data_IF_293360909250
#
_entry.id   IF_293360909250
#
_cell.length_a   1.000
_cell.length_b   1.000
_cell.length_c   1.000
_cell.angle_alpha   90.00
_cell.angle_beta   90.00
_cell.angle_gamma   90.00
#
_symmetry.space_group_name_H-M   'P 1'
#
loop_
_entity.id
_entity.type
_entity.pdbx_description
1 polymer ?
#
# COMPACT_ATOMS: atom_id res chain seq x y z
N UNK A 1 -69.72 34.91 -41.78
CA UNK A 1 -69.75 34.73 -43.23
C UNK A 1 -69.81 33.12 -42.97
N UNK A 2 -71.24 33.08 -44.09
CA UNK A 2 -71.61 31.37 -44.31
C UNK A 2 -70.54 30.65 -45.17
N UNK A 3 -69.85 29.88 -44.87
CA UNK A 3 -69.24 29.25 -46.21
C UNK A 3 -69.93 27.97 -46.82
N UNK A 4 -70.84 27.53 -47.67
CA UNK A 4 -71.61 26.61 -47.77
C UNK A 4 -70.47 25.72 -48.79
N UNK A 5 -70.77 24.30 -48.74
CA UNK A 5 -69.83 23.41 -49.54
C UNK A 5 -70.12 23.24 -51.06
N UNK A 6 -69.36 23.20 -51.72
CA UNK A 6 -69.98 22.88 -53.37
C UNK A 6 -69.86 21.27 -53.80
N UNK A 7 -71.08 20.85 -54.29
CA UNK A 7 -71.86 19.61 -54.26
C UNK A 7 -70.56 19.02 -55.84
N UNK A 8 -69.20 18.52 -55.81
CA UNK A 8 -69.12 18.00 -56.28
C UNK A 8 -68.71 16.33 -56.35
N UNK A 9 -69.25 15.34 -56.44
CA UNK A 9 -69.29 14.02 -56.76
C UNK A 9 -68.03 13.68 -58.15
N UNK A 10 -66.91 13.28 -57.32
CA UNK A 10 -66.08 12.61 -58.47
C UNK A 10 -65.82 11.25 -57.78
N UNK A 11 -66.12 10.41 -59.02
CA UNK A 11 -66.24 9.06 -59.43
C UNK A 11 -64.75 8.54 -59.44
N UNK A 12 -64.60 7.76 -57.94
CA UNK A 12 -63.32 7.18 -58.23
C UNK A 12 -63.02 5.89 -59.20
N UNK A 13 -62.31 5.87 -60.36
CA UNK A 13 -61.64 5.06 -61.08
C UNK A 13 -61.18 3.63 -60.72
N UNK A 14 -61.62 2.71 -59.92
CA UNK A 14 -60.77 1.63 -59.54
C UNK A 14 -60.12 0.86 -60.46
N UNK A 15 -59.18 1.22 -60.90
CA UNK A 15 -58.24 -0.03 -61.52
C UNK A 15 -58.21 -1.22 -61.01
N UNK A 16 -58.77 -2.67 -61.47
CA UNK A 16 -58.48 -3.53 -61.84
C UNK A 16 -57.59 -4.35 -62.40
N UNK A 17 -56.44 -4.87 -61.78
CA UNK A 17 -55.04 -5.64 -62.82
C UNK A 17 -55.33 -6.71 -62.87
N UNK A 18 -55.59 -6.29 -64.88
CA UNK A 18 -55.47 -7.33 -65.66
C UNK A 18 -54.87 -8.42 -65.51
N UNK A 19 -54.94 -9.73 -65.69
CA UNK A 19 -54.09 -11.12 -65.63
C UNK A 19 -54.18 -11.49 -67.11
N UNK A 20 -52.87 -11.08 -67.58
CA UNK A 20 -53.16 -12.31 -68.75
C UNK A 20 -51.15 -12.58 -69.03
N UNK A 21 -51.35 -13.98 -69.54
CA UNK A 21 -50.58 -14.67 -69.66
C UNK A 21 -49.80 -14.78 -71.18
N UNK A 22 -48.57 -14.86 -71.12
CA UNK A 22 -48.13 -15.86 -72.09
C UNK A 22 -46.64 -15.73 -72.30
N UNK A 23 -45.79 -16.76 -73.06
CA UNK A 23 -44.36 -17.16 -72.94
C UNK A 23 -43.51 -16.75 -74.03
N UNK A 24 -42.16 -17.20 -73.20
CA UNK A 24 -41.17 -17.52 -74.32
C UNK A 24 -40.25 -16.78 -74.43
N UNK A 25 -39.16 -17.16 -73.59
CA UNK A 25 -37.78 -15.73 -73.70
C UNK A 25 -36.96 -15.45 -72.85
N UNK A 26 -36.28 -16.78 -72.24
CA UNK A 26 -35.10 -16.15 -71.33
C UNK A 26 -33.74 -15.54 -71.94
N UNK A 27 -33.01 -15.57 -71.15
CA UNK A 27 -32.29 -15.25 -69.67
C UNK A 27 -31.78 -13.92 -69.05
N UNK A 28 -32.45 -12.81 -68.51
CA UNK A 28 -31.61 -12.62 -67.35
C UNK A 28 -32.28 -12.63 -66.31
N UNK A 29 -32.53 -13.16 -65.00
CA UNK A 29 -33.62 -12.51 -63.66
C UNK A 29 -32.31 -12.35 -62.82
N UNK A 30 -31.99 -11.29 -62.58
CA UNK A 30 -31.85 -10.77 -61.37
C UNK A 30 -32.54 -11.71 -60.15
N UNK A 31 -32.33 -12.39 -59.31
CA UNK A 31 -32.98 -12.72 -58.41
C UNK A 31 -33.22 -11.37 -57.50
N UNK A 32 -34.64 -11.12 -57.55
CA UNK A 32 -35.01 -10.12 -56.86
C UNK A 32 -36.00 -11.50 -55.77
N UNK A 33 -35.53 -11.28 -54.80
CA UNK A 33 -34.76 -12.57 -53.79
C UNK A 33 -36.48 -12.00 -53.08
N UNK A 34 -37.20 -12.84 -52.92
CA UNK A 34 -38.91 -12.56 -51.83
C UNK A 34 -38.88 -11.51 -51.08
N UNK A 35 -39.08 -10.59 -50.97
CA UNK A 35 -39.46 -9.70 -49.57
C UNK A 35 -40.48 -10.13 -49.14
N UNK A 36 -40.99 -11.57 -48.79
CA UNK A 36 -41.30 -11.97 -47.68
C UNK A 36 -41.30 -11.22 -46.66
N UNK A 37 -43.04 -10.61 -46.06
CA UNK A 37 -42.76 -9.78 -45.06
C UNK A 37 -42.50 -10.49 -43.82
N UNK A 38 -41.53 -9.81 -43.37
CA UNK A 38 -40.80 -10.56 -42.10
C UNK A 38 -41.83 -10.07 -41.06
N UNK A 39 -42.95 -11.29 -40.63
CA UNK A 39 -43.47 -11.41 -39.43
C UNK A 39 -42.20 -11.72 -38.50
N UNK A 40 -42.07 -10.59 -38.01
CA UNK A 40 -40.92 -10.53 -36.78
C UNK A 40 -42.16 -10.68 -35.82
N UNK A 41 -42.06 -12.14 -35.48
CA UNK A 41 -42.50 -12.94 -34.30
C UNK A 41 -41.95 -12.11 -33.28
N UNK A 42 -42.55 -11.02 -32.12
CA UNK A 42 -42.06 -10.39 -31.08
C UNK A 42 -41.93 -11.52 -30.14
N UNK A 43 -41.96 -12.76 -30.13
CA UNK A 43 -41.74 -13.62 -29.37
C UNK A 43 -40.00 -13.75 -29.41
N UNK A 44 -39.13 -13.33 -30.22
CA UNK A 44 -37.95 -13.91 -30.59
C UNK A 44 -37.11 -12.49 -29.83
N UNK A 45 -38.09 -11.91 -29.19
CA UNK A 45 -37.43 -10.50 -28.06
C UNK A 45 -37.50 -10.84 -26.52
N UNK A 46 -37.91 -12.16 -26.61
CA UNK A 46 -38.34 -12.49 -24.87
C UNK A 46 -37.43 -13.76 -24.60
N UNK A 47 -36.10 -13.83 -23.94
CA UNK A 47 -35.42 -14.57 -23.10
C UNK A 47 -34.07 -14.99 -24.12
N UNK A 48 -33.00 -14.07 -24.39
CA UNK A 48 -32.12 -14.04 -24.43
C UNK A 48 -31.55 -14.37 -22.63
N UNK A 49 -31.36 -15.45 -22.12
CA UNK A 49 -31.57 -15.74 -20.77
C UNK A 49 -30.80 -15.00 -20.64
N UNK A 50 -30.54 -13.81 -19.90
CA UNK A 50 -29.47 -12.62 -19.23
C UNK A 50 -28.63 -13.74 -18.16
N UNK A 51 -27.55 -14.52 -19.24
CA UNK A 51 -26.97 -15.46 -18.45
C UNK A 51 -26.34 -14.94 -16.83
N UNK A 52 -26.67 -15.74 -16.19
CA UNK A 52 -25.77 -15.20 -14.76
C UNK A 52 -24.62 -14.61 -14.47
N UNK A 53 -23.92 -14.76 -16.10
CA UNK A 53 -22.64 -14.61 -15.70
C UNK A 53 -22.48 -13.05 -16.09
N UNK A 54 -23.70 -12.48 -16.79
CA UNK A 54 -23.91 -11.16 -17.56
C UNK A 54 -24.51 -10.48 -16.02
N UNK A 55 -25.07 -10.55 -15.39
CA UNK A 55 -25.57 -10.26 -14.01
C UNK A 55 -24.30 -10.53 -12.68
N UNK A 56 -23.55 -11.27 -12.93
CA UNK A 56 -22.30 -11.27 -12.46
C UNK A 56 -21.35 -10.10 -12.95
N UNK A 57 -20.92 -9.71 -13.70
CA UNK A 57 -20.45 -9.21 -14.60
C UNK A 57 -20.81 -7.61 -13.88
N UNK A 58 -21.41 -7.09 -14.17
CA UNK A 58 -22.45 -5.99 -13.70
C UNK A 58 -22.70 -5.38 -12.39
N UNK A 59 -22.87 -6.58 -11.51
CA UNK A 59 -22.38 -6.19 -9.74
C UNK A 59 -21.06 -6.38 -10.18
N UNK A 60 -20.35 -7.09 -10.10
CA UNK A 60 -19.01 -6.99 -9.99
C UNK A 60 -17.76 -5.70 -10.73
N UNK A 61 -18.67 -5.10 -11.63
CA UNK A 61 -17.74 -3.63 -12.65
C UNK A 61 -18.98 -2.45 -11.29
N UNK A 62 -19.90 -3.12 -10.78
CA UNK A 62 -20.30 -2.16 -9.40
C UNK A 62 -19.96 -2.07 -8.06
N UNK A 63 -19.55 -3.11 -7.79
CA UNK A 63 -18.63 -3.49 -6.30
C UNK A 63 -16.83 -3.53 -6.10
N UNK A 64 -17.06 -3.91 -7.20
CA UNK A 64 -15.19 -3.51 -7.27
C UNK A 64 -14.78 -2.49 -7.24
N UNK A 65 -14.85 -0.89 -7.92
CA UNK A 65 -14.56 -0.08 -7.11
C UNK A 65 -14.23 0.60 -6.46
N UNK A 66 -15.46 0.38 -5.51
CA UNK A 66 -15.44 0.90 -4.09
C UNK A 66 -15.43 -0.27 -3.11
N UNK A 67 -14.83 -1.39 -3.26
CA UNK A 67 -14.46 -2.11 -2.48
C UNK A 67 -12.94 -2.42 -2.84
N UNK A 68 -12.15 -2.20 -3.90
CA UNK A 68 -10.90 -2.01 -3.91
C UNK A 68 -10.54 -0.64 -3.51
N UNK A 69 -11.52 0.87 -3.32
CA UNK A 69 -11.06 1.84 -2.52
C UNK A 69 -11.23 1.44 -0.99
N UNK A 70 -12.18 0.72 -0.46
CA UNK A 70 -12.01 0.07 0.45
C UNK A 70 -10.82 -0.49 1.08
N UNK A 71 -9.96 -1.31 0.81
CA UNK A 71 -9.44 -2.36 0.53
C UNK A 71 -7.79 -1.13 0.94
N UNK A 72 -7.94 -0.47 -0.52
CA UNK A 72 -6.40 0.24 -0.52
C UNK A 72 -6.13 1.24 0.14
N UNK A 73 -7.28 1.77 0.64
CA UNK A 73 -7.33 3.00 1.79
C UNK A 73 -6.96 2.57 2.92
N UNK A 74 -7.14 1.97 3.76
CA UNK A 74 -6.49 0.88 5.12
C UNK A 74 -5.25 0.82 4.78
N UNK A 75 -4.47 0.38 3.43
CA UNK A 75 -3.48 -0.14 3.02
C UNK A 75 -2.37 1.48 2.57
N UNK A 76 -2.90 1.93 2.12
CA UNK A 76 -2.41 3.66 2.11
C UNK A 76 -2.42 3.91 3.40
N UNK A 77 -3.60 4.20 4.19
CA UNK A 77 -3.24 5.01 5.41
C UNK A 77 -2.88 4.31 6.45
N UNK A 78 -2.20 2.98 6.48
CA UNK A 78 -1.36 2.35 7.14
C UNK A 78 0.36 3.23 7.05
N UNK A 79 0.29 2.71 5.26
CA UNK A 79 1.46 3.83 4.89
C UNK A 79 1.30 5.28 5.08
N UNK A 80 0.45 6.10 5.47
CA UNK A 80 -0.07 7.52 5.95
C UNK A 80 -0.11 7.74 7.22
N UNK A 81 -0.07 6.56 8.28
CA UNK A 81 0.48 6.67 9.42
C UNK A 81 1.99 6.88 9.63
N UNK A 82 2.89 6.51 7.79
CA UNK A 82 4.27 6.89 8.17
C UNK A 82 4.24 8.53 7.87
N UNK A 83 3.05 9.21 8.34
CA UNK A 83 3.44 10.62 8.60
C UNK A 83 4.32 11.10 9.31
N UNK A 84 4.67 10.39 10.16
CA UNK A 84 5.33 10.37 11.53
C UNK A 84 7.20 10.90 11.06
N UNK A 85 7.04 9.67 9.79
CA UNK A 85 8.48 8.59 9.69
C UNK A 85 9.86 9.30 8.98
N UNK A 86 10.17 10.48 9.60
CA UNK A 86 11.26 10.52 9.62
C UNK A 86 12.24 9.93 10.67
N UNK A 87 11.63 10.49 11.72
CA UNK A 87 11.97 10.28 13.20
C UNK A 87 11.35 8.42 13.37
N UNK A 88 10.74 7.71 13.09
CA UNK A 88 10.86 6.51 12.84
C UNK A 88 11.68 5.51 12.19
N UNK A 89 11.56 6.22 10.66
CA UNK A 89 13.38 5.51 10.36
C UNK A 89 14.31 5.69 10.60
N UNK A 90 14.71 6.92 11.04
CA UNK A 90 15.91 7.08 11.89
C UNK A 90 16.34 6.41 12.63
N UNK A 91 15.07 6.40 13.40
CA UNK A 91 15.35 5.42 14.87
C UNK A 91 15.63 3.50 14.15
N UNK A 92 14.85 2.98 13.17
CA UNK A 92 15.39 2.03 13.00
C UNK A 92 16.52 1.86 12.21
N UNK A 93 16.71 3.12 11.47
CA UNK A 93 17.74 3.06 10.88
C UNK A 93 19.59 3.41 11.92
N UNK A 94 18.90 3.93 13.21
CA UNK A 94 20.18 3.49 14.51
C UNK A 94 19.91 2.31 15.16
N UNK A 95 19.07 2.05 15.10
CA UNK A 95 19.12 0.56 15.90
C UNK A 95 19.35 -0.61 14.56
N UNK A 96 19.19 -0.49 13.28
CA UNK A 96 20.53 -1.32 12.59
C UNK A 96 21.73 -0.95 12.34
N UNK A 97 22.33 0.47 12.57
CA UNK A 97 23.09 0.20 12.61
C UNK A 97 24.51 0.57 13.69
N UNK A 98 23.70 0.07 14.74
CA UNK A 98 23.78 -0.15 16.02
C UNK A 98 24.21 -1.61 15.57
N UNK A 99 23.20 -2.41 15.85
CA UNK A 99 23.21 -4.16 14.85
C UNK A 99 24.67 -4.27 14.35
N UNK A 100 24.36 -3.81 13.10
CA UNK A 100 25.83 -4.07 11.95
C UNK A 100 27.19 -3.54 12.64
N UNK A 101 27.25 -2.53 13.61
CA UNK A 101 28.52 -2.00 14.04
C UNK A 101 28.95 -3.19 15.04
N UNK A 102 27.97 -3.04 16.07
CA UNK A 102 28.17 -4.66 17.10
C UNK A 102 28.71 -6.17 16.55
N UNK A 103 27.87 -6.48 15.11
CA UNK A 103 28.00 -7.42 14.52
C UNK A 103 29.74 -7.66 14.05
N UNK A 104 29.80 -6.08 13.71
CA UNK A 104 31.40 -6.07 13.19
C UNK A 104 32.37 -6.20 14.31
N UNK A 105 32.19 -5.85 15.59
CA UNK A 105 32.97 -5.84 16.86
C UNK A 105 33.22 -7.46 17.05
N UNK A 106 32.11 -8.07 16.74
CA UNK A 106 31.96 -9.86 17.50
C UNK A 106 32.42 -10.34 16.53
N UNK A 107 32.51 -10.04 15.03
CA UNK A 107 33.80 -10.90 14.10
C UNK A 107 34.62 -10.47 13.63
N UNK A 108 35.07 -9.23 13.99
CA UNK A 108 36.54 -8.48 13.43
C UNK A 108 37.74 -8.62 14.97
N UNK A 109 37.38 -9.38 16.09
CA UNK A 109 38.07 -8.77 17.10
C UNK A 109 39.77 -8.73 16.58
N UNK A 110 40.05 -7.59 16.35
CA UNK A 110 41.82 -7.66 16.24
C UNK A 110 42.20 -6.23 16.97
N UNK A 111 41.20 -5.32 17.90
CA UNK A 111 41.94 -4.56 19.15
C UNK A 111 41.91 -5.12 20.80
N UNK A 112 42.43 -4.19 21.51
CA UNK A 112 42.90 -4.61 22.94
C UNK A 112 41.23 -4.63 23.44
N UNK A 113 41.18 -5.11 24.59
CA UNK A 113 39.88 -5.01 25.46
C UNK A 113 39.90 -3.35 25.59
N UNK A 114 40.71 -2.66 25.40
CA UNK A 114 40.25 -1.04 25.53
C UNK A 114 39.81 -0.69 24.42
N UNK A 115 40.09 -1.16 23.73
CA UNK A 115 39.91 -0.53 22.56
C UNK A 115 38.50 -0.83 21.76
N UNK A 116 37.97 -2.05 22.20
CA UNK A 116 36.70 -2.95 22.17
C UNK A 116 35.74 -2.02 22.99
N UNK A 117 36.30 -1.72 24.12
CA UNK A 117 35.17 -1.16 25.45
C UNK A 117 35.00 0.26 24.68
N UNK A 118 35.78 1.19 24.25
CA UNK A 118 35.53 2.42 23.36
C UNK A 118 34.78 2.61 22.10
N UNK A 119 34.72 1.63 21.55
CA UNK A 119 34.00 1.35 20.43
C UNK A 119 32.82 1.38 20.57
N UNK A 120 32.39 0.32 21.84
CA UNK A 120 31.25 -0.21 22.21
C UNK A 120 30.45 0.81 22.65
N UNK A 121 31.15 1.82 23.72
CA UNK A 121 30.70 3.07 24.13
C UNK A 121 30.13 3.98 23.17
N UNK A 122 31.27 4.14 22.07
CA UNK A 122 30.64 4.93 21.04
C UNK A 122 29.57 4.51 20.18
N UNK A 123 29.86 2.81 19.91
CA UNK A 123 28.03 2.73 19.32
C UNK A 123 26.95 2.86 20.14
N UNK A 124 26.57 2.69 21.23
CA UNK A 124 25.93 2.67 22.55
C UNK A 124 25.33 4.21 22.17
N UNK A 125 26.35 5.32 23.00
CA UNK A 125 25.90 6.63 22.37
C UNK A 125 25.46 6.90 21.10
N UNK A 126 25.79 6.62 19.74
CA UNK A 126 25.40 6.31 18.56
C UNK A 126 24.12 6.71 18.71
N UNK A 127 23.98 5.44 19.05
CA UNK A 127 22.55 4.97 19.20
C UNK A 127 21.33 5.91 20.27
N UNK A 128 21.96 5.74 21.16
CA UNK A 128 20.81 6.69 22.10
C UNK A 128 21.15 8.02 21.73
N UNK A 129 21.90 8.62 21.13
CA UNK A 129 21.82 9.90 20.37
C UNK A 129 20.64 10.35 19.42
N UNK A 130 20.95 9.62 18.34
CA UNK A 130 20.18 9.27 16.91
C UNK A 130 18.32 8.73 17.47
N UNK A 131 18.03 8.59 19.05
CA UNK A 131 17.14 7.77 19.21
C UNK A 131 16.67 9.48 19.95
N UNK A 132 17.66 10.03 21.06
CA UNK A 132 17.01 10.86 21.76
C UNK A 132 17.03 12.15 20.85
N UNK A 133 17.37 12.19 19.54
CA UNK A 133 17.43 13.52 18.33
C UNK A 133 18.69 14.23 19.28
N UNK A 134 19.56 13.64 19.96
CA UNK A 134 20.84 14.66 20.21
C UNK A 134 21.95 14.66 19.29
N UNK A 135 22.25 15.82 19.26
CA UNK A 135 23.40 16.44 18.57
C UNK A 135 24.56 15.88 18.92
N UNK A 136 25.54 14.83 18.65
CA UNK A 136 27.09 14.33 18.89
C UNK A 136 26.58 13.30 19.67
N UNK A 137 27.94 12.56 20.24
CA UNK A 137 28.16 11.72 21.12
C UNK A 137 29.15 11.65 22.42
N UNK A 138 28.96 13.34 22.14
CA UNK A 138 29.46 13.49 23.69
C UNK A 138 29.07 13.95 24.97
N UNK A 139 28.18 13.09 25.22
CA UNK A 139 27.26 13.15 26.10
C UNK A 139 27.28 12.37 27.43
N UNK A 140 27.10 12.80 29.07
CA UNK A 140 27.57 12.30 30.14
C UNK A 140 26.39 11.15 30.12
N UNK A 141 26.47 10.10 30.98
CA UNK A 141 25.40 9.06 31.87
C UNK A 141 24.41 9.57 32.39
N UNK A 142 24.81 11.30 32.98
CA UNK A 142 23.45 11.92 33.88
C UNK A 142 22.62 12.16 32.89
N UNK A 143 23.78 13.15 31.57
CA UNK A 143 23.01 13.89 30.72
C UNK A 143 21.81 12.90 29.94
N UNK A 144 22.19 11.86 29.73
CA UNK A 144 21.00 10.76 29.27
C UNK A 144 20.21 10.23 29.98
N UNK A 145 20.39 10.55 31.17
CA UNK A 145 19.64 9.75 32.50
C UNK A 145 18.70 11.02 32.52
N UNK A 146 19.01 12.56 32.62
CA UNK A 146 18.08 13.44 32.79
C UNK A 146 16.83 13.48 31.44
N UNK A 147 17.73 13.25 29.89
CA UNK A 147 16.83 13.20 28.53
C UNK A 147 15.96 11.72 28.67
N UNK A 148 16.36 10.56 29.50
CA UNK A 148 15.05 9.56 29.18
C UNK A 148 13.58 10.43 30.15
N UNK A 149 14.59 10.46 31.17
CA UNK A 149 13.51 10.79 32.21
C UNK A 149 12.22 12.09 31.74
N UNK A 150 12.91 13.15 31.18
CA UNK A 150 12.07 13.66 30.37
C UNK A 150 11.01 13.14 29.70
N UNK A 151 11.27 12.25 29.15
CA UNK A 151 10.65 11.61 28.06
C UNK A 151 9.71 10.49 28.32
N UNK A 152 9.46 10.23 29.76
CA UNK A 152 8.82 9.07 30.73
C UNK A 152 9.38 8.05 30.21
N UNK A 153 10.62 7.63 30.06
CA UNK A 153 11.23 6.39 29.92
C UNK A 153 10.68 5.71 31.26
N UNK A 154 10.53 3.87 31.57
CA UNK A 154 10.82 3.46 32.60
C UNK A 154 12.04 3.85 33.36
N UNK A 155 11.75 3.75 34.60
CA UNK A 155 13.04 4.27 35.79
C UNK A 155 14.00 3.20 35.69
N UNK A 156 13.48 1.36 35.41
CA UNK A 156 14.29 0.60 35.22
C UNK A 156 15.66 0.79 34.39
N UNK A 157 14.72 1.13 33.17
CA UNK A 157 15.33 1.75 31.93
C UNK A 157 16.75 2.74 31.59
N UNK A 158 16.06 3.65 32.68
CA UNK A 158 17.46 5.09 32.71
C UNK A 158 17.93 4.28 33.51
N UNK A 159 17.92 3.57 34.60
CA UNK A 159 18.78 3.05 35.47
C UNK A 159 20.19 2.50 34.63
N UNK A 160 19.49 1.10 34.05
CA UNK A 160 20.50 0.12 33.13
C UNK A 160 21.17 1.48 32.19
N UNK A 161 20.44 1.99 31.47
CA UNK A 161 21.20 2.55 30.24
C UNK A 161 22.60 3.27 31.51
N UNK A 162 22.07 4.23 32.25
CA UNK A 162 23.14 5.23 33.45
C UNK A 162 24.59 4.06 33.56
N UNK A 163 24.02 3.02 34.23
CA UNK A 163 24.59 1.70 34.62
C UNK A 163 25.89 1.51 33.37
N UNK A 164 25.32 1.23 32.75
CA UNK A 164 25.88 0.41 31.89
C UNK A 164 27.08 1.35 30.72
N UNK A 165 26.52 3.04 30.67
CA UNK A 165 27.65 4.17 30.20
C UNK A 165 28.67 3.90 31.42
N UNK A 166 28.47 4.45 32.62
CA UNK A 166 29.42 4.34 34.19
C UNK A 166 30.34 3.26 33.63
N UNK A 167 29.68 2.27 33.64
CA UNK A 167 30.90 0.97 33.49
C UNK A 167 31.76 1.04 31.94
N UNK A 168 31.13 1.30 31.13
CA UNK A 168 32.39 1.45 29.83
C UNK A 168 33.10 2.66 30.10
N UNK A 169 32.82 3.57 31.16
CA UNK A 169 33.76 4.91 31.37
C UNK A 169 35.13 4.29 32.36
N UNK A 170 34.79 3.69 33.40
CA UNK A 170 35.80 2.54 34.04
C UNK A 170 36.35 1.84 33.43
N UNK A 171 35.72 1.10 32.79
CA UNK A 171 36.59 -0.03 32.13
C UNK A 171 37.91 0.59 30.73
N UNK A 172 36.91 1.90 30.44
CA UNK A 172 38.10 2.65 29.50
C UNK A 172 39.66 3.16 29.89
N UNK A 173 39.10 3.73 31.27
CA UNK A 173 40.64 4.10 32.26
C UNK A 173 41.05 2.71 32.99
N UNK A 174 40.15 1.53 33.40
CA UNK A 174 40.68 0.69 33.99
C UNK A 174 41.82 -0.53 33.14
N UNK A 175 43.14 -1.10 33.46
CA UNK A 175 44.00 -1.19 32.22
C UNK A 175 43.69 -2.55 32.23
N UNK A 176 42.98 -2.50 31.23
CA UNK A 176 43.02 -3.94 30.49
C UNK A 176 42.14 -5.25 30.74
N UNK A 177 41.32 -5.46 32.24
CA UNK A 177 40.64 -5.98 33.44
C UNK A 177 38.77 -6.11 32.47
N UNK A 178 38.82 -6.08 31.82
CA UNK A 178 37.57 -5.86 31.38
C UNK A 178 36.90 -7.16 30.51
N UNK A 179 35.67 -8.02 31.03
CA UNK A 179 35.54 -9.22 29.97
C UNK A 179 34.56 -8.39 28.59
N UNK A 180 34.77 -8.25 27.41
CA UNK A 180 34.46 -7.60 26.73
C UNK A 180 33.11 -8.06 25.67
N UNK A 181 33.07 -9.38 26.60
CA UNK A 181 32.31 -10.61 25.69
C UNK A 181 30.48 -9.86 26.84
N UNK A 182 30.77 -9.92 27.72
CA UNK A 182 29.80 -9.94 28.61
C UNK A 182 29.22 -8.68 28.40
N UNK A 183 30.03 -7.83 28.09
CA UNK A 183 29.83 -6.17 28.01
C UNK A 183 28.84 -5.94 25.96
N UNK A 184 29.78 -7.17 25.48
CA UNK A 184 29.00 -6.85 24.12
C UNK A 184 27.40 -7.41 24.08
N UNK A 185 27.16 -8.62 24.73
CA UNK A 185 25.79 -8.62 25.44
C UNK A 185 24.97 -8.32 25.99
N UNK A 186 25.59 -7.11 27.27
CA UNK A 186 24.77 -6.69 27.74
C UNK A 186 24.32 -5.31 26.76
N UNK A 187 25.43 -4.82 25.79
CA UNK A 187 25.56 -3.51 25.30
C UNK A 187 24.02 -3.90 24.40
N UNK A 188 23.91 -5.03 23.72
CA UNK A 188 22.95 -5.34 22.45
C UNK A 188 21.30 -5.73 23.80
N UNK A 189 21.81 -6.16 24.71
CA UNK A 189 20.31 -6.71 25.24
C UNK A 189 19.79 -4.76 25.21
N UNK A 190 20.63 -4.33 26.16
CA UNK A 190 20.05 -2.55 26.34
C UNK A 190 19.44 -2.25 25.31
N UNK A 191 20.28 -2.10 24.31
CA UNK A 191 19.43 -1.36 22.74
C UNK A 191 18.10 -2.30 22.29
N UNK A 192 17.87 -3.57 22.41
CA UNK A 192 16.88 -3.94 22.13
C UNK A 192 15.30 -3.88 23.48
N UNK A 193 16.24 -3.91 24.51
CA UNK A 193 15.14 -3.25 25.34
C UNK A 193 14.59 -2.05 25.18
N UNK A 194 15.87 -0.60 24.81
CA UNK A 194 15.14 0.50 24.69
C UNK A 194 14.03 0.45 23.45
N UNK A 195 14.54 -0.80 22.45
CA UNK A 195 13.77 -0.60 21.17
C UNK A 195 12.42 -0.94 21.24
N UNK A 196 12.18 -1.80 22.19
CA UNK A 196 10.97 -2.19 22.55
C UNK A 196 10.01 -1.51 23.73
N UNK A 197 10.66 -0.28 24.16
CA UNK A 197 10.46 1.01 25.10
C UNK A 197 9.45 2.12 24.48
#
# INVERSE_FOLDING_TARGET
MNVTPAKNSQELNAVEPQSESSSTGSPHREPIEDINPLYLDMQEFTDRSRSGWFWLTVVLALFVPPACFMFFIPLHHKRQRMKFDSAYKRRMEAFRQAQERLNRLTSGHNGGARETVRELSQIVRTYIGDRLNLKGTAFTSREVEEQLRQREFREEHIVETRDLLEKYESLQYAAGQGDTEALLVESRRLIEKLENS
#
